data_IF_041826634573
#
_entry.id   IF_041826634573
#
_cell.length_a   1.000
_cell.length_b   1.000
_cell.length_c   1.000
_cell.angle_alpha   90.00
_cell.angle_beta   90.00
_cell.angle_gamma   90.00
#
_symmetry.space_group_name_H-M   'P 1'
#
loop_
_entity.id
_entity.type
_entity.pdbx_description
1 polymer ?
#
# COMPACT_ATOMS: atom_id res chain seq x y z
N UNK A 1 -6.77 -15.64 -5.82
CA UNK A 1 -6.55 -14.71 -5.59
C UNK A 1 -7.86 -13.41 -5.09
N UNK A 2 -8.14 -13.36 -3.98
CA UNK A 2 -9.12 -12.09 -3.32
C UNK A 2 -8.21 -11.49 -2.95
N UNK A 3 -8.25 -10.10 -2.99
CA UNK A 3 -7.44 -8.91 -2.63
C UNK A 3 -8.60 -8.98 -1.37
N UNK A 4 -8.97 -9.34 -0.20
CA UNK A 4 -10.07 -9.43 0.39
C UNK A 4 -10.53 -8.10 1.20
N UNK A 5 -10.94 -6.94 0.43
CA UNK A 5 -11.10 -5.46 1.01
C UNK A 5 -12.28 -5.43 -0.35
N UNK A 6 -13.05 -4.60 0.25
CA UNK A 6 -14.19 -4.02 -1.13
C UNK A 6 -13.58 -3.20 -1.69
N UNK A 7 -13.87 -3.72 -2.69
CA UNK A 7 -13.05 -2.15 -3.25
C UNK A 7 -14.25 -0.46 -3.72
N UNK A 8 -15.52 -1.46 -3.40
CA UNK A 8 -16.19 -0.15 -2.95
C UNK A 8 -16.38 0.58 -1.69
N UNK A 9 -15.95 0.20 -0.42
CA UNK A 9 -15.24 0.65 0.80
C UNK A 9 -14.14 1.44 0.58
N UNK A 10 -13.21 0.62 -0.30
CA UNK A 10 -11.70 1.76 -0.59
C UNK A 10 -12.60 2.96 -1.23
N UNK A 11 -13.27 3.12 -1.96
CA UNK A 11 -13.70 4.61 -2.72
C UNK A 11 -14.75 5.13 -2.17
N UNK A 12 -15.44 4.27 -1.10
CA UNK A 12 -16.17 4.76 -0.04
C UNK A 12 -14.92 5.79 1.10
N UNK A 13 -14.03 5.47 1.03
CA UNK A 13 -13.12 5.91 2.49
C UNK A 13 -12.98 7.23 2.06
N UNK A 14 -12.10 7.04 0.45
CA UNK A 14 -11.75 8.26 -0.41
C UNK A 14 -12.58 9.34 -0.31
N UNK A 15 -14.28 9.22 0.42
CA UNK A 15 -15.36 10.41 -0.17
C UNK A 15 -15.90 10.27 -1.24
N UNK A 16 -15.76 9.40 -2.22
CA UNK A 16 -16.63 9.57 -3.16
C UNK A 16 -17.75 9.14 -2.93
N UNK A 17 -18.50 8.95 -2.20
CA UNK A 17 -19.66 8.67 -2.13
C UNK A 17 -20.27 9.81 -0.74
N UNK A 18 -19.43 10.34 -0.48
CA UNK A 18 -19.75 11.77 0.65
C UNK A 18 -19.67 11.34 2.12
N UNK A 19 -19.17 12.53 2.67
CA UNK A 19 -18.90 12.25 4.27
C UNK A 19 -18.91 10.64 4.96
N UNK A 20 -20.62 10.92 5.05
CA UNK A 20 -21.18 10.05 6.01
C UNK A 20 -21.07 8.61 5.68
N UNK A 21 -20.69 8.58 4.34
CA UNK A 21 -20.01 7.25 3.67
C UNK A 21 -18.74 6.57 4.21
N UNK A 22 -18.48 7.55 4.10
CA UNK A 22 -16.23 7.74 4.26
C UNK A 22 -16.60 7.49 6.09
N UNK A 23 -16.83 7.71 6.34
CA UNK A 23 -17.65 7.56 8.47
C UNK A 23 -17.40 6.58 8.66
N UNK A 24 -18.85 6.07 8.20
CA UNK A 24 -19.27 4.71 8.13
C UNK A 24 -18.18 3.79 7.95
N UNK A 25 -17.55 3.42 7.11
CA UNK A 25 -16.63 2.85 6.49
C UNK A 25 -15.66 2.88 7.22
N UNK A 26 -14.84 3.56 7.76
CA UNK A 26 -13.52 3.76 8.46
C UNK A 26 -13.00 2.41 9.12
N UNK A 27 -14.59 2.46 10.64
CA UNK A 27 -14.55 1.64 11.48
C UNK A 27 -14.18 0.00 10.98
N UNK A 28 -14.97 -0.49 9.92
CA UNK A 28 -15.01 -1.81 9.24
C UNK A 28 -13.59 -1.73 8.70
N UNK A 29 -12.89 -0.66 8.07
CA UNK A 29 -11.40 -1.20 7.36
C UNK A 29 -10.52 -0.73 8.38
N UNK A 30 -10.54 -0.12 9.10
CA UNK A 30 -9.83 0.11 11.12
C UNK A 30 -9.56 -1.66 11.11
N UNK A 31 -10.30 -2.21 11.45
CA UNK A 31 -10.73 -3.58 12.10
C UNK A 31 -10.03 -4.41 10.78
N UNK A 32 -10.40 -4.45 9.37
CA UNK A 32 -10.15 -5.10 8.48
C UNK A 32 -8.42 -4.57 8.87
N UNK A 33 -7.79 -3.93 9.12
CA UNK A 33 -6.14 -3.44 9.23
C UNK A 33 -5.64 -3.75 10.19
N UNK A 34 -6.24 -3.89 11.14
CA UNK A 34 -5.66 -5.10 12.25
C UNK A 34 -5.79 -6.20 12.42
N UNK A 35 -6.29 -6.55 11.66
CA UNK A 35 -6.33 -8.43 10.98
C UNK A 35 -4.99 -9.25 9.78
N UNK A 36 -5.28 -10.31 10.29
CA UNK A 36 -4.24 -11.07 9.75
C UNK A 36 -4.25 -10.83 8.45
N UNK A 37 -5.85 -11.11 7.80
CA UNK A 37 -6.27 -11.02 6.63
C UNK A 37 -5.44 -9.96 5.72
N UNK A 38 -5.43 -8.61 6.45
CA UNK A 38 -4.75 -7.20 5.62
C UNK A 38 -3.56 -7.66 5.09
N UNK A 39 -2.50 -7.97 5.70
CA UNK A 39 -0.96 -8.62 5.45
C UNK A 39 -0.85 -9.44 4.96
N UNK A 40 -1.66 -10.16 4.72
CA UNK A 40 -2.06 -10.89 3.37
C UNK A 40 -2.78 -10.65 2.29
N UNK A 41 -3.78 -9.97 2.51
CA UNK A 41 -3.89 -8.88 1.30
C UNK A 41 -2.74 -7.68 0.44
N UNK A 42 -2.34 -7.47 1.89
CA UNK A 42 -1.17 -6.47 1.15
C UNK A 42 0.42 -7.40 0.59
N UNK A 43 0.29 -8.64 1.08
CA UNK A 43 1.69 -9.10 1.01
C UNK A 43 0.91 -10.12 -1.02
N UNK A 44 -0.24 -10.48 -1.33
CA UNK A 44 -0.89 -10.71 -2.33
C UNK A 44 -0.89 -9.60 -3.46
N UNK A 45 -0.99 -8.24 -2.85
CA UNK A 45 -1.32 -6.89 -3.56
C UNK A 45 0.52 -6.81 -4.13
N UNK A 46 1.50 -7.05 -3.10
CA UNK A 46 3.16 -6.96 -3.63
C UNK A 46 3.22 -8.18 -4.73
N UNK A 47 2.70 -9.31 -4.78
CA UNK A 47 3.01 -10.55 -5.94
C UNK A 47 2.25 -9.59 -7.36
N UNK A 48 1.28 -9.32 -7.24
CA UNK A 48 0.93 -8.14 -8.43
C UNK A 48 1.65 -7.45 -8.70
N UNK A 49 2.35 -6.95 -8.09
CA UNK A 49 3.15 -5.66 -8.29
C UNK A 49 4.39 -6.22 -9.26
N UNK A 50 5.01 -6.99 -8.42
CA UNK A 50 6.19 -7.89 -9.25
C UNK A 50 5.49 -8.53 -10.44
N UNK A 51 4.33 -9.07 -10.73
CA UNK A 51 3.82 -9.85 -11.82
C UNK A 51 3.95 -8.58 -12.88
N UNK A 52 3.32 -7.73 -12.56
CA UNK A 52 3.45 -6.93 -13.04
C UNK A 52 4.54 -5.54 -14.13
N UNK A 53 5.35 -5.68 -12.96
CA UNK A 53 6.77 -4.91 -13.53
C UNK A 53 7.44 -6.12 -14.42
N UNK A 54 6.98 -7.49 -14.65
CA UNK A 54 7.91 -8.49 -15.58
C UNK A 54 6.86 -8.80 -17.00
N UNK A 55 5.97 -7.92 -16.72
CA UNK A 55 4.65 -7.89 -17.96
C UNK A 55 5.11 -7.63 -19.57
N UNK A 56 4.69 -8.60 -19.93
CA UNK A 56 5.13 -8.39 -21.60
C UNK A 56 4.66 -6.78 -22.17
N UNK A 57 5.50 -6.18 -22.96
CA UNK A 57 5.21 -4.25 -23.05
C UNK A 57 4.05 -4.67 -23.47
N UNK A 58 2.89 -3.35 -23.22
CA UNK A 58 1.43 -2.90 -23.77
C UNK A 58 0.43 -3.88 -23.13
N UNK A 59 0.63 -4.63 -21.99
CA UNK A 59 -0.25 -5.94 -21.74
C UNK A 59 -0.67 -5.55 -20.51
N UNK A 60 -0.69 -4.53 -19.44
CA UNK A 60 -0.70 -3.98 -18.61
C UNK A 60 -1.96 -2.64 -19.24
N UNK A 61 -3.04 -3.45 -19.81
CA UNK A 61 -4.82 -2.84 -20.11
C UNK A 61 -5.41 -3.44 -19.12
N UNK A 62 -6.41 -2.74 -19.65
CA UNK A 62 -8.09 -2.88 -18.81
C UNK A 62 -8.21 -4.06 -17.60
N UNK A 63 -7.91 -5.09 -17.56
CA UNK A 63 -8.13 -5.51 -16.11
C UNK A 63 -7.10 -5.82 -15.47
N UNK A 64 -5.74 -6.43 -16.22
CA UNK A 64 -4.58 -6.25 -15.43
C UNK A 64 -3.84 -4.90 -15.57
N UNK A 65 -4.30 -3.28 -15.96
CA UNK A 65 -3.94 -2.23 -15.35
C UNK A 65 -5.04 -1.80 -14.22
N UNK A 66 -6.35 -2.44 -14.29
CA UNK A 66 -6.83 -2.39 -12.93
C UNK A 66 -6.55 -3.36 -11.54
N UNK A 67 -6.05 -4.19 -11.93
CA UNK A 67 -5.24 -5.06 -10.78
C UNK A 67 -4.14 -4.44 -9.96
N UNK A 68 -3.11 -3.72 -10.91
CA UNK A 68 -2.57 -3.06 -10.62
C UNK A 68 -2.86 -1.73 -9.49
N UNK A 69 -4.40 -0.88 -10.21
CA UNK A 69 -4.73 -0.10 -9.10
C UNK A 69 -5.20 -0.76 -7.65
N UNK A 70 -6.26 -1.86 -8.19
CA UNK A 70 -6.42 -2.17 -6.95
C UNK A 70 -5.19 -2.32 -6.17
N UNK A 71 -4.09 -3.48 -6.25
CA UNK A 71 -2.79 -3.62 -5.31
C UNK A 71 -2.46 -2.66 -4.55
N UNK A 72 -2.01 -1.12 -5.46
CA UNK A 72 -1.90 -0.25 -4.93
C UNK A 72 -2.85 0.64 -3.73
N UNK A 73 -3.99 0.24 -4.28
CA UNK A 73 -4.82 0.90 -3.29
C UNK A 73 -4.95 -0.02 -1.59
N UNK A 74 -4.55 -1.36 -1.91
CA UNK A 74 -4.53 -2.52 -0.81
C UNK A 74 -3.23 -2.24 0.12
N UNK A 75 -2.33 -1.64 -0.49
CA UNK A 75 -1.26 -1.22 -0.23
C UNK A 75 -1.08 -0.01 0.44
N UNK A 76 -1.41 0.93 0.43
CA UNK A 76 -1.83 2.40 0.67
C UNK A 76 -2.42 2.27 2.08
N UNK A 77 -4.02 1.56 1.98
CA UNK A 77 -4.78 1.89 3.08
C UNK A 77 -4.58 1.53 4.51
N UNK A 78 -4.07 0.65 4.85
CA UNK A 78 -3.60 0.52 6.76
C UNK A 78 -2.94 2.08 7.21
N UNK A 79 -2.12 2.86 6.09
CA UNK A 79 -1.35 4.12 6.72
C UNK A 79 -2.50 5.18 5.97
N UNK A 80 -3.07 5.21 5.05
CA UNK A 80 -4.53 6.07 5.00
C UNK A 80 -5.41 5.65 6.51
N UNK A 81 -5.41 5.02 6.57
CA UNK A 81 -6.30 5.08 8.03
C UNK A 81 -5.63 5.73 9.48
N UNK A 82 -4.36 5.22 9.48
CA UNK A 82 -3.64 5.75 10.28
C UNK A 82 -3.60 7.00 10.25
N UNK A 83 -3.57 7.66 8.96
CA UNK A 83 -2.83 9.25 8.85
C UNK A 83 -4.80 9.96 8.93
N UNK A 84 -5.88 9.27 9.21
CA UNK A 84 -7.13 9.47 9.24
C UNK A 84 -7.56 9.35 10.90
N UNK A 85 -6.85 8.82 11.58
CA UNK A 85 -6.77 8.46 13.00
C UNK A 85 -6.20 9.49 13.37
N UNK A 86 -4.79 9.95 13.28
CA UNK A 86 -3.63 11.07 13.71
C UNK A 86 -4.47 12.23 13.44
N UNK A 87 -5.41 12.65 12.33
CA UNK A 87 -5.56 13.71 11.66
C UNK A 87 -6.83 13.96 12.73
N UNK A 88 -7.80 13.29 13.27
CA UNK A 88 -8.81 13.12 14.29
C UNK A 88 -8.38 13.77 15.16
N UNK A 89 -7.18 12.97 16.02
CA UNK A 89 -6.48 13.30 17.21
C UNK A 89 -6.32 14.64 17.07
N UNK A 90 -5.48 15.25 16.20
CA UNK A 90 -5.24 16.83 16.47
C UNK A 90 -3.41 16.34 16.66
N UNK A 91 -3.11 15.49 16.56
CA UNK A 91 -1.67 14.96 16.88
C UNK A 91 -0.90 15.53 15.89
N UNK A 92 0.04 16.57 16.05
CA UNK A 92 1.17 16.50 15.05
C UNK A 92 1.99 15.46 14.54
N UNK A 93 2.64 14.95 13.74
CA UNK A 93 3.50 14.12 13.42
C UNK A 93 5.13 14.50 13.87
N UNK A 94 5.70 13.85 14.80
CA UNK A 94 6.77 14.26 15.85
C UNK A 94 8.09 13.19 15.50
N UNK A 95 9.05 13.28 15.16
CA UNK A 95 9.79 12.74 14.62
C UNK A 95 10.32 11.09 14.96
N UNK A 96 9.47 10.56 15.43
CA UNK A 96 9.48 9.40 16.87
C UNK A 96 8.47 8.70 16.96
N UNK A 97 7.09 8.60 16.14
CA UNK A 97 5.81 7.95 16.44
C UNK A 97 6.85 6.41 15.42
N UNK A 98 7.10 5.42 16.35
CA UNK A 98 7.04 3.72 15.68
C UNK A 98 5.84 4.34 15.33
N UNK A 99 5.67 3.95 13.70
CA UNK A 99 4.52 3.76 13.08
C UNK A 99 4.00 1.52 13.62
N UNK A 100 2.60 1.86 13.92
CA UNK A 100 2.20 0.42 14.24
C UNK A 100 2.89 0.27 15.72
N UNK A 101 2.70 0.82 16.61
CA UNK A 101 2.72 0.35 17.76
C UNK A 101 1.40 -0.07 18.66
N UNK A 102 0.56 -1.27 18.12
CA UNK A 102 -0.53 -1.80 18.49
C UNK A 102 0.04 -3.20 18.47
N UNK A 103 1.61 -3.45 18.10
CA UNK A 103 1.52 -5.26 18.28
C UNK A 103 2.46 -5.35 20.34
N UNK A 104 2.25 -6.37 20.71
CA UNK A 104 2.50 -6.79 22.01
C UNK A 104 3.79 -6.68 22.22
N UNK A 105 4.04 -5.43 23.38
CA UNK A 105 5.79 -5.20 24.10
C UNK A 105 6.32 -6.51 24.90
N UNK A 106 7.04 -7.43 24.38
CA UNK A 106 8.03 -8.01 25.44
C UNK A 106 9.64 -7.91 24.90
N UNK A 107 9.86 -6.63 25.65
CA UNK A 107 10.87 -5.81 25.63
C UNK A 107 11.81 -7.31 26.12
N UNK A 108 13.05 -7.43 25.32
CA UNK A 108 14.60 -7.71 26.06
C UNK A 108 15.19 -6.63 24.94
N UNK A 109 16.16 -6.23 25.90
CA UNK A 109 17.93 -6.01 25.26
C UNK A 109 18.31 -6.25 24.49
N UNK A 110 19.01 -5.18 23.60
CA UNK A 110 20.43 -4.68 23.67
C UNK A 110 20.93 -3.62 22.11
N UNK A 111 21.10 -2.70 22.41
CA UNK A 111 21.47 -1.70 21.13
C UNK A 111 22.61 -2.50 20.33
N UNK A 112 22.61 -2.52 18.96
CA UNK A 112 23.32 -1.86 17.87
C UNK A 112 22.53 -2.00 16.72
N UNK A 113 22.42 -0.58 15.27
CA UNK A 113 21.81 -0.13 14.48
C UNK A 113 20.02 -0.38 14.39
N UNK A 114 19.33 0.39 13.97
CA UNK A 114 18.39 0.72 13.71
C UNK A 114 18.02 0.12 12.62
N UNK A 115 18.50 -1.32 12.00
CA UNK A 115 17.88 -1.69 11.18
C UNK A 115 16.31 -2.17 11.34
N UNK A 116 15.35 -0.99 10.48
CA UNK A 116 14.01 -1.50 10.67
C UNK A 116 13.95 -2.83 9.87
N UNK A 117 13.04 -3.43 10.30
CA UNK A 117 12.94 -5.26 9.87
C UNK A 117 12.46 -4.68 9.26
N UNK A 118 12.63 -4.40 7.44
CA UNK A 118 11.94 -4.12 6.61
C UNK A 118 11.85 -5.64 5.57
N UNK A 119 10.15 -5.68 5.47
CA UNK A 119 9.31 -6.71 5.07
C UNK A 119 9.32 -6.70 3.54
N UNK A 120 9.95 -7.18 2.72
CA UNK A 120 10.10 -7.01 1.28
C UNK A 120 8.79 -7.72 0.79
N UNK A 121 7.56 -7.29 -0.04
CA UNK A 121 6.03 -8.04 -0.16
C UNK A 121 6.03 -7.95 -1.58
N UNK A 122 6.49 -7.22 -2.24
CA UNK A 122 6.96 -8.11 -3.53
C UNK A 122 8.24 -8.75 -3.74
N UNK A 123 8.62 -9.23 -3.40
CA UNK A 123 9.60 -10.36 -2.98
C UNK A 123 9.43 -11.51 -3.13
N UNK A 124 10.15 -12.45 -3.20
CA UNK A 124 9.66 -14.31 -3.26
C UNK A 124 9.50 -14.55 -1.57
N UNK A 125 8.60 -15.46 -1.12
CA UNK A 125 8.21 -15.70 -0.03
C UNK A 125 9.42 -16.16 0.87
N UNK A 126 9.76 -15.87 2.04
CA UNK A 126 10.98 -16.19 2.72
C UNK A 126 10.30 -16.19 4.40
N UNK A 127 11.31 -16.96 5.40
CA UNK A 127 10.51 -16.92 6.84
C UNK A 127 10.85 -15.40 7.50
N UNK A 128 11.06 -14.47 6.88
CA UNK A 128 10.63 -13.18 7.17
C UNK A 128 9.35 -12.76 6.94
N UNK A 129 8.81 -12.86 6.01
CA UNK A 129 7.62 -12.88 5.15
C UNK A 129 6.79 -13.44 6.00
N UNK A 130 6.94 -14.83 5.89
CA UNK A 130 6.12 -15.84 6.58
C UNK A 130 5.54 -15.62 8.34
N UNK A 131 6.53 -14.83 8.95
CA UNK A 131 6.61 -14.04 10.37
C UNK A 131 5.60 -13.27 10.20
N UNK A 132 6.19 -11.99 9.25
CA UNK A 132 5.55 -10.93 9.67
C UNK A 132 3.69 -11.18 9.44
N UNK A 133 3.50 -12.07 8.22
CA UNK A 133 2.44 -12.97 7.82
C UNK A 133 1.41 -12.97 8.94
N UNK A 134 2.24 -13.61 9.67
CA UNK A 134 1.22 -14.56 11.10
C UNK A 134 1.67 -13.56 12.30
N UNK A 135 2.33 -12.71 12.57
CA UNK A 135 2.81 -12.14 13.80
C UNK A 135 2.34 -10.81 13.79
N UNK A 136 2.29 -10.19 12.85
CA UNK A 136 2.48 -8.60 12.13
C UNK A 136 3.80 -8.21 12.74
N UNK A 137 4.86 -8.84 12.81
CA UNK A 137 5.78 -8.10 13.27
C UNK A 137 6.57 -7.86 11.89
N UNK A 138 7.35 -6.65 11.90
CA UNK A 138 7.97 -5.77 11.05
C UNK A 138 7.75 -4.80 10.39
N UNK A 139 8.71 -3.95 9.42
CA UNK A 139 7.62 -3.01 8.44
C UNK A 139 7.68 -3.49 7.28
N UNK A 140 6.58 -3.36 6.70
CA UNK A 140 6.13 -3.45 5.15
C UNK A 140 6.79 -2.56 3.84
N UNK A 141 7.56 -3.30 3.11
CA UNK A 141 8.47 -2.58 2.59
C UNK A 141 7.98 -3.03 0.55
N UNK A 142 8.70 -2.46 -0.29
CA UNK A 142 8.83 -2.79 -1.31
C UNK A 142 10.35 -2.83 -2.01
N UNK A 143 10.58 -3.61 -3.10
CA UNK A 143 11.77 -3.66 -3.91
C UNK A 143 11.64 -2.64 -5.23
N UNK A 144 12.02 -1.72 -5.49
CA UNK A 144 12.21 -1.09 -6.46
C UNK A 144 13.65 -0.51 -7.04
N UNK A 145 13.35 -1.06 -8.12
CA UNK A 145 14.86 -0.46 -9.31
C UNK A 145 16.06 -0.64 -8.51
N UNK A 146 16.31 -1.71 -7.13
CA UNK A 146 17.36 -2.05 -6.31
C UNK A 146 17.42 -1.31 -4.95
N UNK A 147 16.11 -0.12 -4.57
CA UNK A 147 15.72 0.25 -3.18
C UNK A 147 15.06 -0.23 -2.63
N UNK A 148 15.19 -0.78 -1.22
CA UNK A 148 14.00 -1.01 -0.42
C UNK A 148 13.28 -0.11 -0.09
N UNK A 149 12.11 0.56 0.00
CA UNK A 149 11.41 1.82 0.26
C UNK A 149 10.06 1.13 1.03
N UNK A 150 10.09 1.62 2.90
CA UNK A 150 9.64 1.51 3.56
C UNK A 150 7.39 1.99 3.25
N UNK A 151 6.70 1.33 3.22
CA UNK A 151 4.75 1.70 2.77
C UNK A 151 4.51 2.59 4.12
N UNK A 152 5.35 3.15 4.99
CA UNK A 152 5.18 4.15 5.61
C UNK A 152 5.36 5.81 5.19
N UNK A 153 6.10 5.55 3.93
CA UNK A 153 5.98 6.79 3.12
C UNK A 153 5.28 6.42 1.86
N UNK A 154 3.60 7.02 2.05
CA UNK A 154 2.82 6.71 1.27
C UNK A 154 3.07 7.35 -0.06
N UNK A 155 3.59 8.27 0.16
CA UNK A 155 4.00 8.85 -1.42
C UNK A 155 4.67 8.25 -2.52
N UNK A 156 5.19 7.36 -1.83
CA UNK A 156 5.81 6.05 -2.87
C UNK A 156 4.94 5.26 -3.60
N UNK A 157 3.87 4.99 -3.50
CA UNK A 157 2.67 3.97 -4.18
C UNK A 157 2.45 4.88 -5.37
N UNK A 158 1.97 6.02 -5.89
CA UNK A 158 1.46 6.69 -6.77
C UNK A 158 3.15 6.73 -7.61
N UNK A 159 4.37 6.79 -7.44
CA UNK A 159 5.34 6.86 -8.43
C UNK A 159 5.94 4.98 -8.57
N UNK A 160 5.19 4.44 -7.76
CA UNK A 160 5.48 2.94 -8.38
C UNK A 160 4.63 2.41 -9.51
N UNK A 161 3.14 3.04 -9.37
CA UNK A 161 1.95 2.35 -10.23
C UNK A 161 2.40 3.43 -11.42
N UNK A 162 3.21 4.58 -11.60
CA UNK A 162 3.41 5.16 -12.49
C UNK A 162 4.77 5.08 -13.31
N UNK A 163 5.40 4.26 -12.93
CA UNK A 163 6.84 3.21 -13.28
C UNK A 163 6.31 2.21 -13.86
N UNK A 164 5.57 1.82 -13.12
CA UNK A 164 5.10 0.11 -13.72
C UNK A 164 4.54 -0.10 -15.07
N UNK A 165 3.47 1.73 -15.39
CA UNK A 165 2.98 1.40 -16.45
C UNK A 165 3.70 1.72 -17.37
N UNK A 166 4.78 2.81 -17.45
CA UNK A 166 5.87 3.73 -18.10
C UNK A 166 6.51 2.68 -18.43
N UNK A 167 7.15 1.89 -18.04
CA UNK A 167 7.93 0.73 -18.14
C UNK A 167 7.20 0.16 -19.36
N UNK A 168 6.02 -0.46 -19.23
CA UNK A 168 5.18 -0.99 -20.01
C UNK A 168 5.14 -0.54 -21.30
N UNK A 169 4.79 0.67 -20.91
CA UNK A 169 4.12 1.41 -22.66
C UNK A 169 5.59 2.18 -23.19
N UNK A 170 6.44 1.97 -22.70
CA UNK A 170 7.56 3.28 -22.67
C UNK A 170 8.02 2.56 -24.52
N UNK A 171 8.72 1.13 -25.14
CA UNK A 171 8.73 0.92 -26.20
C UNK A 171 7.61 1.00 -27.35
N UNK A 172 6.29 1.72 -26.78
CA UNK A 172 5.11 1.34 -28.01
C UNK A 172 4.64 3.01 -28.44
N UNK A 173 4.65 3.67 -27.06
CA UNK A 173 3.54 5.28 -27.21
C UNK A 173 4.80 5.82 -26.58
N UNK A 174 4.84 7.43 -26.94
CA UNK A 174 5.54 8.38 -25.77
C UNK A 174 4.64 8.71 -24.91
N UNK A 175 3.41 8.30 -24.46
CA UNK A 175 1.85 8.52 -23.93
C UNK A 175 1.98 7.39 -23.23
N UNK A 176 0.87 7.27 -21.84
CA UNK A 176 0.05 6.38 -21.46
C UNK A 176 -1.08 6.09 -22.11
N UNK A 177 -1.75 5.42 -22.15
CA UNK A 177 -3.20 5.10 -22.86
C UNK A 177 -3.98 6.06 -22.05
N UNK A 178 -4.90 6.46 -22.01
CA UNK A 178 -6.21 6.98 -21.40
C UNK A 178 -6.35 6.90 -20.28
N UNK A 179 -6.78 5.30 -20.30
CA UNK A 179 -7.54 4.73 -19.03
C UNK A 179 -6.32 4.55 -18.07
N UNK A 180 -5.14 4.19 -18.45
CA UNK A 180 -4.02 3.87 -17.39
C UNK A 180 -3.40 5.29 -16.65
N UNK A 181 -3.46 6.10 -17.75
CA UNK A 181 -2.94 7.82 -16.86
C UNK A 181 -4.26 8.32 -16.26
N UNK A 182 -5.16 7.49 -16.34
CA UNK A 182 -6.60 8.07 -15.58
C UNK A 182 -6.24 7.35 -14.20
N UNK A 183 -5.98 5.87 -14.25
CA UNK A 183 -5.40 5.14 -12.72
C UNK A 183 -4.52 5.27 -12.26
N UNK A 184 -3.61 6.12 -12.55
CA UNK A 184 -2.31 6.72 -11.79
C UNK A 184 -2.67 8.25 -11.46
N UNK A 185 -3.13 8.95 -12.13
CA UNK A 185 -3.64 10.10 -11.28
C UNK A 185 -4.45 9.95 -10.39
N UNK A 186 -6.01 9.05 -10.00
CA UNK A 186 -6.31 8.46 -9.36
C UNK A 186 -5.57 8.04 -7.66
N UNK A 187 -4.59 7.34 -8.22
CA UNK A 187 -4.08 7.14 -6.95
C UNK A 187 -2.89 8.02 -6.78
N UNK A 188 -2.27 9.17 -7.44
CA UNK A 188 -1.71 10.29 -7.00
C UNK A 188 -2.99 11.14 -6.68
N UNK A 189 -4.08 11.31 -6.20
CA UNK A 189 -5.08 11.79 -5.88
C UNK A 189 -5.69 11.49 -4.31
N UNK A 190 -5.74 9.62 -4.49
CA UNK A 190 -5.93 9.25 -2.90
C UNK A 190 -4.74 9.49 -2.22
N UNK A 191 -3.98 9.51 -2.15
CA UNK A 191 -2.52 9.59 -1.72
C UNK A 191 -2.57 11.00 -0.61
N UNK A 192 -2.20 12.10 -1.63
CA UNK A 192 -2.75 13.53 -1.54
C UNK A 192 -3.99 13.83 -0.35
N UNK A 193 -4.75 13.02 -0.84
CA UNK A 193 -5.85 13.13 0.36
C UNK A 193 -5.97 12.79 2.11
N UNK A 194 -4.69 12.30 2.11
CA UNK A 194 -4.59 11.37 3.52
C UNK A 194 -3.58 12.64 4.22
N UNK A 195 -3.21 13.45 3.18
CA UNK A 195 -1.47 14.45 3.63
C UNK A 195 -1.89 15.36 4.40
N UNK A 196 -3.45 15.86 4.54
CA UNK A 196 -4.11 16.97 4.66
C UNK A 196 -4.40 16.64 6.44
#
# INVERSE_FOLDING_TARGET
MALFVSFVDIEKLVGRFGSKESQSTILHLQTWSENDESRYAMWHAGQILKVAHAAKPTRLCGFYASAVYQACLVLALPFMLEAISMASRGETPGPHTNALSTFHQTRETTNISQQVDLIVLNGPENMQTKSFLLTGQGSPALLLADEVKALSNIEMIPTVIAKIFEDNYTATTDHLPPMVEKLVNLVKELTKLTGR
#
